data_IF_324730987532
#
_entry.id   IF_324730987532
#
_cell.length_a   1.000
_cell.length_b   1.000
_cell.length_c   1.000
_cell.angle_alpha   90.00
_cell.angle_beta   90.00
_cell.angle_gamma   90.00
#
_symmetry.space_group_name_H-M   'P 1'
#
loop_
_entity.id
_entity.type
_entity.pdbx_description
1 polymer ?
#
# COMPACT_ATOMS: atom_id res chain seq x y z
N UNK A 1 -25.91 -41.77 -54.55
CA UNK A 1 -25.36 -42.16 -52.75
C UNK A 1 -24.57 -41.42 -52.56
N UNK A 2 -24.78 -39.82 -51.66
CA UNK A 2 -23.72 -38.72 -51.51
C UNK A 2 -23.04 -39.74 -50.18
N UNK A 3 -21.87 -39.54 -50.27
CA UNK A 3 -21.18 -39.78 -49.06
C UNK A 3 -20.37 -38.80 -47.90
N UNK A 4 -21.09 -38.47 -46.84
CA UNK A 4 -20.15 -37.37 -46.26
C UNK A 4 -19.41 -37.32 -45.58
N UNK A 5 -18.29 -36.31 -45.92
CA UNK A 5 -16.79 -36.83 -45.26
C UNK A 5 -16.54 -35.92 -44.42
N UNK A 6 -16.37 -36.46 -43.63
CA UNK A 6 -16.20 -36.06 -41.86
C UNK A 6 -14.70 -35.77 -41.21
N UNK A 7 -14.13 -34.61 -41.31
CA UNK A 7 -12.52 -34.60 -41.51
C UNK A 7 -12.39 -34.52 -40.08
N UNK A 8 -11.69 -35.26 -39.53
CA UNK A 8 -11.13 -35.93 -38.63
C UNK A 8 -10.01 -34.12 -37.82
N UNK A 9 -10.64 -33.57 -36.84
CA UNK A 9 -10.38 -32.45 -36.77
C UNK A 9 -9.42 -33.02 -35.35
N UNK A 10 -7.79 -32.34 -35.72
CA UNK A 10 -6.84 -32.46 -34.53
C UNK A 10 -6.87 -31.41 -33.49
N UNK A 11 -7.21 -32.05 -32.28
CA UNK A 11 -7.11 -31.12 -31.18
C UNK A 11 -5.87 -30.94 -30.75
N UNK A 12 -4.94 -30.09 -30.56
CA UNK A 12 -3.86 -29.52 -30.29
C UNK A 12 -4.43 -29.48 -29.03
N UNK A 13 -4.26 -29.99 -27.89
CA UNK A 13 -4.40 -29.36 -26.75
C UNK A 13 -2.82 -29.04 -26.33
N UNK A 14 -2.89 -27.85 -26.40
CA UNK A 14 -1.49 -26.79 -26.38
C UNK A 14 -1.60 -26.89 -24.19
N UNK A 15 -1.40 -27.75 -23.86
CA UNK A 15 -1.31 -27.99 -21.84
C UNK A 15 -0.24 -26.48 -21.90
N UNK A 16 -0.14 -25.42 -21.85
CA UNK A 16 0.80 -24.67 -21.12
C UNK A 16 0.39 -24.28 -19.55
N UNK A 17 1.38 -25.33 -18.65
CA UNK A 17 1.38 -25.33 -17.64
C UNK A 17 2.13 -24.21 -17.31
N UNK A 18 1.42 -23.01 -16.98
CA UNK A 18 1.49 -21.50 -16.66
C UNK A 18 2.67 -21.87 -15.25
N UNK A 19 3.46 -21.01 -15.44
CA UNK A 19 4.44 -20.58 -14.13
C UNK A 19 3.49 -20.52 -13.26
N UNK A 20 3.70 -20.82 -11.44
CA UNK A 20 3.34 -20.93 -10.60
C UNK A 20 3.78 -19.75 -10.17
N UNK A 21 3.26 -18.44 -10.50
CA UNK A 21 3.13 -17.10 -10.07
C UNK A 21 2.37 -16.45 -9.12
N UNK A 22 2.25 -16.71 -7.58
CA UNK A 22 1.53 -15.87 -6.93
C UNK A 22 2.89 -15.99 -5.37
N UNK A 23 3.57 -15.04 -5.66
CA UNK A 23 3.69 -14.31 -4.83
C UNK A 23 3.14 -13.46 -4.50
N UNK A 24 2.81 -12.88 -3.54
CA UNK A 24 1.89 -11.79 -3.25
C UNK A 24 2.63 -10.30 -3.45
N UNK A 25 2.78 -10.06 -4.97
CA UNK A 25 3.28 -9.01 -5.89
C UNK A 25 2.78 -8.00 -5.85
N UNK A 26 2.98 -6.78 -4.75
CA UNK A 26 3.30 -5.58 -5.15
C UNK A 26 3.16 -4.68 -4.53
N UNK A 27 1.85 -4.10 -2.89
CA UNK A 27 2.02 -2.85 -2.92
C UNK A 27 1.92 -3.20 -1.04
N UNK A 28 2.08 -2.04 -0.32
CA UNK A 28 1.83 -1.55 1.00
C UNK A 28 0.55 -1.57 1.09
N UNK A 29 -0.50 -2.13 1.85
CA UNK A 29 -1.72 -1.12 1.62
C UNK A 29 -2.07 -1.61 3.17
N UNK A 30 -3.89 -0.67 3.38
CA UNK A 30 -4.64 -1.14 4.43
C UNK A 30 -5.60 -2.19 4.04
N UNK A 31 -6.28 -2.98 4.51
CA UNK A 31 -7.62 -3.72 4.39
C UNK A 31 -8.66 -2.82 4.83
N UNK A 32 -9.12 -2.54 3.69
CA UNK A 32 -10.56 -2.08 4.07
C UNK A 32 -10.23 -0.26 3.63
N UNK A 33 -9.11 0.01 3.45
CA UNK A 33 -8.84 1.47 3.07
C UNK A 33 -8.98 1.95 1.40
N UNK A 34 -10.34 1.35 0.86
CA UNK A 34 -10.43 1.24 -0.17
C UNK A 34 -10.60 2.38 -1.09
N UNK A 35 -10.77 3.69 -0.62
CA UNK A 35 -10.57 4.90 -1.04
C UNK A 35 -9.61 5.63 -1.47
N UNK A 36 -8.80 4.59 0.18
CA UNK A 36 -7.43 5.27 -0.73
C UNK A 36 -6.38 6.39 0.96
N UNK A 37 -7.83 6.79 1.75
CA UNK A 37 -7.60 8.16 2.25
C UNK A 37 -6.81 7.84 3.69
N UNK A 38 -6.60 6.98 4.00
CA UNK A 38 -5.71 6.16 5.24
C UNK A 38 -6.60 5.96 6.43
N UNK A 39 -8.06 6.20 6.33
CA UNK A 39 -8.49 6.06 7.62
C UNK A 39 -9.52 5.25 6.61
N UNK A 40 -9.68 4.02 7.88
CA UNK A 40 -11.23 2.97 7.71
C UNK A 40 -12.60 3.83 8.20
N UNK A 41 -13.43 4.01 7.04
CA UNK A 41 -14.22 4.87 7.41
C UNK A 41 -15.84 4.18 6.59
N UNK A 42 -16.84 5.36 6.73
CA UNK A 42 -18.05 4.75 5.76
C UNK A 42 -17.54 5.46 4.02
N UNK A 43 -16.47 5.79 3.78
CA UNK A 43 -16.12 6.49 2.56
C UNK A 43 -15.90 5.08 1.21
N UNK A 44 -14.89 4.20 2.46
CA UNK A 44 -14.86 2.80 1.82
C UNK A 44 -15.79 2.07 1.15
N UNK A 45 -16.92 1.47 1.90
CA UNK A 45 -17.82 0.69 1.56
C UNK A 45 -18.17 1.29 0.38
N UNK A 46 -18.72 2.24 0.71
CA UNK A 46 -19.34 3.19 -0.44
C UNK A 46 -18.29 3.38 -2.01
N UNK A 47 -17.04 3.53 -1.84
CA UNK A 47 -16.42 3.10 -2.93
C UNK A 47 -15.83 2.15 -3.61
N UNK A 48 -16.29 1.09 -2.27
CA UNK A 48 -16.15 -0.31 -3.18
C UNK A 48 -17.53 -1.08 -3.73
N UNK A 49 -18.96 -0.10 -3.25
CA UNK A 49 -19.95 -0.47 -4.20
C UNK A 49 -19.40 0.07 -5.80
N UNK A 50 -18.81 1.91 -5.18
CA UNK A 50 -18.44 2.31 -6.69
C UNK A 50 -17.93 1.46 -7.67
N UNK A 51 -16.75 0.62 -7.43
CA UNK A 51 -15.98 0.10 -8.07
C UNK A 51 -16.72 -1.05 -8.77
N UNK A 52 -17.83 -1.83 -8.16
CA UNK A 52 -18.70 -3.09 -8.06
C UNK A 52 -19.57 -2.65 -9.46
N UNK A 53 -20.09 -1.18 -9.27
CA UNK A 53 -21.22 -0.99 -9.82
C UNK A 53 -21.28 0.38 -10.92
N UNK A 54 -20.30 1.00 -11.25
CA UNK A 54 -19.79 2.07 -12.23
C UNK A 54 -18.40 1.69 -12.96
N UNK A 55 -18.60 1.94 -14.01
CA UNK A 55 -18.07 0.78 -14.70
C UNK A 55 -16.62 1.94 -15.42
N UNK A 56 -16.40 3.14 -14.35
CA UNK A 56 -15.21 3.76 -14.90
C UNK A 56 -14.20 4.32 -13.61
N UNK A 57 -14.80 3.58 -12.73
CA UNK A 57 -13.87 3.20 -11.73
C UNK A 57 -12.77 2.26 -11.15
N UNK A 58 -11.21 2.92 -11.87
CA UNK A 58 -10.01 2.16 -11.72
C UNK A 58 -10.05 2.18 -10.35
N UNK A 59 -9.29 1.11 -9.78
CA UNK A 59 -8.83 0.94 -8.52
C UNK A 59 -7.40 -0.08 -8.43
N UNK A 60 -6.23 1.05 -7.90
CA UNK A 60 -5.35 0.62 -8.04
C UNK A 60 -5.12 0.00 -7.06
N UNK A 61 -5.59 -0.48 -6.21
CA UNK A 61 -5.41 -1.82 -5.22
C UNK A 61 -6.62 -3.14 -4.76
N UNK A 62 -6.72 -4.22 -5.23
CA UNK A 62 -7.70 -4.57 -5.31
C UNK A 62 -7.51 -5.43 -4.21
N UNK A 63 -6.32 -5.58 -3.36
CA UNK A 63 -6.21 -6.34 -2.10
C UNK A 63 -6.81 -5.28 -1.16
N UNK A 64 -7.03 -4.39 -1.28
CA UNK A 64 -7.83 -3.18 -0.14
C UNK A 64 -9.07 -3.59 -0.02
N UNK A 65 -9.56 -3.81 -1.57
CA UNK A 65 -11.26 -4.07 -1.97
C UNK A 65 -11.80 -5.18 -1.39
N UNK A 66 -10.57 -6.07 -0.94
CA UNK A 66 -10.84 -7.89 -0.61
C UNK A 66 -11.06 -7.61 1.04
N UNK A 67 -11.84 -6.70 1.31
CA UNK A 67 -11.89 -6.28 2.80
C UNK A 67 -12.35 -7.99 3.71
N UNK A 68 -12.50 -9.10 3.06
CA UNK A 68 -13.05 -10.03 3.42
C UNK A 68 -12.24 -11.46 3.54
N UNK A 69 -10.93 -10.84 2.76
CA UNK A 69 -9.71 -11.76 2.10
C UNK A 69 -10.20 -13.21 1.72
N UNK A 70 -11.09 -13.27 1.26
CA UNK A 70 -11.32 -14.39 -0.07
C UNK A 70 -11.04 -14.65 -1.03
N UNK A 71 -10.42 -13.41 -1.59
CA UNK A 71 -9.56 -13.93 -2.89
C UNK A 71 -10.15 -13.28 -4.27
N UNK A 72 -11.82 -12.33 -3.37
CA UNK A 72 -12.81 -11.87 -4.26
C UNK A 72 -13.07 -10.52 -4.30
N UNK A 73 -12.74 -9.52 -5.19
CA UNK A 73 -13.69 -8.51 -4.82
C UNK A 73 -15.29 -8.50 -5.58
N UNK A 74 -16.31 -8.56 -4.12
CA UNK A 74 -17.58 -8.92 -4.23
C UNK A 74 -18.16 -8.11 -3.33
N UNK A 75 -19.98 -8.05 -3.40
CA UNK A 75 -20.58 -7.24 -2.20
C UNK A 75 -20.56 -7.72 -0.79
N UNK A 76 -20.01 -8.98 -0.52
CA UNK A 76 -19.72 -9.07 0.37
C UNK A 76 -18.67 -8.44 1.11
N UNK A 77 -17.57 -7.99 0.24
CA UNK A 77 -16.31 -6.94 1.37
C UNK A 77 -17.57 -5.36 1.62
N UNK A 78 -18.05 -5.32 1.09
CA UNK A 78 -18.55 -3.71 1.56
C UNK A 78 -19.57 -4.12 2.33
N UNK A 79 -20.32 -5.21 2.53
CA UNK A 79 -21.25 -5.61 3.70
C UNK A 79 -20.35 -6.14 4.96
N UNK A 80 -19.07 -6.55 4.66
CA UNK A 80 -18.29 -6.94 5.64
C UNK A 80 -17.94 -6.18 6.17
N UNK A 81 -17.66 -4.93 5.81
CA UNK A 81 -16.74 -3.32 5.89
C UNK A 81 -18.30 -2.70 6.93
N UNK A 82 -18.82 -2.84 6.67
CA UNK A 82 -20.31 -1.85 7.18
C UNK A 82 -20.50 -2.73 8.56
N UNK A 83 -20.63 -4.12 8.62
CA UNK A 83 -20.40 -4.88 9.86
C UNK A 83 -19.50 -4.35 10.99
N UNK A 84 -18.17 -4.51 10.48
CA UNK A 84 -17.08 -3.95 11.21
C UNK A 84 -17.57 -2.86 11.93
N UNK A 85 -18.05 -1.57 11.13
CA UNK A 85 -17.79 -0.23 11.13
C UNK A 85 -19.30 -0.34 12.31
N UNK A 86 -20.43 -0.70 12.01
CA UNK A 86 -21.27 -0.03 12.78
C UNK A 86 -22.28 -1.48 13.86
N UNK A 87 -21.47 -2.72 13.38
CA UNK A 87 -22.62 -3.14 14.10
C UNK A 87 -21.92 -4.07 14.74
N UNK A 88 -20.31 -3.70 15.46
CA UNK A 88 -19.07 -4.41 16.13
C UNK A 88 -18.88 -6.24 15.70
N UNK A 89 -19.00 -6.07 13.97
CA UNK A 89 -18.81 -7.23 13.30
C UNK A 89 -16.91 -7.39 13.58
N UNK A 90 -16.79 -8.23 13.14
CA UNK A 90 -15.40 -9.10 13.35
C UNK A 90 -14.50 -8.31 12.52
N UNK A 91 -13.92 -7.81 13.06
CA UNK A 91 -11.97 -6.64 12.12
C UNK A 91 -11.69 -7.61 10.90
N UNK A 92 -11.38 -7.22 10.12
CA UNK A 92 -10.83 -7.61 8.82
C UNK A 92 -9.80 -8.28 9.42
N UNK A 93 -8.97 -9.11 8.27
CA UNK A 93 -8.03 -9.39 8.31
C UNK A 93 -6.36 -8.59 8.10
N UNK A 94 -5.60 -8.78 9.05
CA UNK A 94 -4.26 -7.83 8.35
C UNK A 94 -4.13 -8.14 6.80
N UNK A 95 -3.50 -6.99 6.29
CA UNK A 95 -3.28 -5.45 7.32
C UNK A 95 -4.14 -4.57 7.53
N UNK A 96 -4.50 -4.60 9.02
CA UNK A 96 -6.15 -3.40 9.51
C UNK A 96 -5.27 -1.95 10.20
N UNK A 97 -4.33 -2.28 11.10
CA UNK A 97 -3.96 -0.90 11.96
C UNK A 97 -2.95 -0.34 11.22
N UNK A 98 -2.12 -0.89 10.28
CA UNK A 98 -0.43 -0.23 9.58
C UNK A 98 -0.69 -0.92 8.51
N UNK A 99 -0.45 -0.11 7.38
CA UNK A 99 0.14 -0.87 5.94
C UNK A 99 1.07 -1.97 6.09
N UNK A 100 1.19 -2.51 5.10
CA UNK A 100 1.68 -4.02 5.18
C UNK A 100 1.43 -4.48 3.78
N UNK A 101 1.80 -5.98 3.79
CA UNK A 101 1.68 -6.54 2.64
C UNK A 101 0.80 -7.81 2.91
N UNK A 102 0.01 -8.15 1.74
CA UNK A 102 -0.86 -9.30 1.24
C UNK A 102 -0.08 -10.89 2.40
N UNK A 103 -0.57 -11.20 3.30
CA UNK A 103 -0.54 -12.65 4.12
C UNK A 103 -1.12 -13.61 3.47
N UNK A 104 -1.75 -13.45 2.76
CA UNK A 104 -2.78 -14.31 1.91
C UNK A 104 -2.41 -14.32 0.60
N UNK A 105 -2.27 -15.39 -0.20
CA UNK A 105 -1.67 -15.50 -1.42
C UNK A 105 -2.83 -15.81 -2.32
N UNK A 106 -3.29 -15.16 -3.34
CA UNK A 106 -3.94 -15.09 -4.15
C UNK A 106 -3.71 -13.95 -5.60
N UNK A 107 -4.71 -14.02 -6.09
CA UNK A 107 -4.32 -13.32 -7.54
C UNK A 107 -5.16 -12.51 -7.61
N UNK A 108 -5.32 -11.12 -6.39
CA UNK A 108 -5.40 -10.21 -6.29
C UNK A 108 -4.19 -9.10 -6.10
N UNK A 109 -4.03 -7.67 -6.56
CA UNK A 109 -2.66 -6.65 -6.70
C UNK A 109 -3.18 -5.72 -5.77
N UNK A 110 -2.25 -5.17 -5.26
CA UNK A 110 -1.81 -4.37 -4.75
C UNK A 110 -0.75 -2.95 -5.03
N UNK A 111 -1.41 -2.20 -6.23
CA UNK A 111 -0.38 -1.16 -6.81
C UNK A 111 -0.36 -0.03 -6.05
N UNK A 112 -1.18 -0.13 -5.29
CA UNK A 112 -0.45 1.44 -4.03
C UNK A 112 0.69 1.18 -3.41
N UNK A 113 1.66 2.14 -3.77
CA UNK A 113 2.88 2.56 -3.05
C UNK A 113 3.73 2.05 -3.69
N UNK A 114 4.03 1.44 -5.20
CA UNK A 114 4.48 0.89 -6.15
C UNK A 114 4.49 1.79 -7.25
N UNK A 115 4.08 2.91 -7.25
CA UNK A 115 4.24 3.98 -8.48
C UNK A 115 5.25 4.85 -8.73
N UNK A 116 5.46 5.59 -9.40
CA UNK A 116 6.96 6.63 -9.83
C UNK A 116 6.64 7.76 -8.50
N UNK A 117 6.68 8.10 -6.86
CA UNK A 117 7.07 8.86 -6.53
C UNK A 117 6.02 8.78 -4.82
N UNK A 118 6.22 7.73 -4.42
CA UNK A 118 5.63 7.24 -3.26
C UNK A 118 5.44 8.57 -1.89
N UNK A 119 4.84 9.14 -1.79
CA UNK A 119 4.70 10.31 -0.63
C UNK A 119 4.87 9.58 0.73
N UNK A 120 5.93 10.22 1.63
CA UNK A 120 5.85 9.50 2.77
C UNK A 120 6.10 10.35 4.32
N UNK A 121 5.63 10.70 5.25
CA UNK A 121 6.08 11.15 6.28
C UNK A 121 6.40 10.65 7.48
N UNK A 122 8.15 11.46 7.98
CA UNK A 122 8.10 11.20 8.99
C UNK A 122 8.28 12.02 10.03
N UNK A 123 7.64 12.14 11.29
CA UNK A 123 7.36 13.05 12.24
C UNK A 123 8.33 12.63 13.47
N UNK A 124 9.87 13.32 13.72
CA UNK A 124 10.79 12.77 14.53
C UNK A 124 10.62 12.93 15.77
N UNK A 125 10.20 11.18 16.73
CA UNK A 125 9.96 11.37 17.90
C UNK A 125 11.38 11.45 19.18
N UNK A 126 12.46 11.32 18.10
CA UNK A 126 13.46 11.26 19.62
C UNK A 126 14.50 12.20 18.64
N UNK A 127 15.48 12.50 19.31
CA UNK A 127 16.61 13.01 18.56
C UNK A 127 18.15 12.69 18.70
N UNK A 128 19.06 12.18 17.55
CA UNK A 128 20.14 11.65 17.32
C UNK A 128 20.00 10.15 17.42
N UNK A 129 18.50 9.43 17.28
CA UNK A 129 18.50 8.25 17.13
C UNK A 129 17.97 7.69 15.93
N UNK A 130 17.53 8.77 14.66
CA UNK A 130 17.10 8.65 13.83
C UNK A 130 18.47 7.75 12.76
N UNK A 131 17.40 7.12 12.06
CA UNK A 131 18.45 6.02 10.98
C UNK A 131 19.66 7.00 10.34
N UNK A 132 19.28 7.87 9.67
CA UNK A 132 19.95 9.31 8.76
C UNK A 132 20.80 10.38 9.40
N UNK A 133 20.95 10.46 10.31
CA UNK A 133 21.42 11.40 11.83
C UNK A 133 22.70 10.87 11.91
N UNK A 134 23.65 10.68 11.35
CA UNK A 134 24.84 9.68 12.05
C UNK A 134 25.62 11.10 12.69
N UNK A 135 25.86 12.36 12.29
CA UNK A 135 26.58 13.49 12.82
C UNK A 135 25.72 14.62 13.07
N UNK A 136 26.12 15.86 13.31
CA UNK A 136 25.59 17.33 13.53
C UNK A 136 25.56 17.57 12.51
N UNK A 137 25.46 17.87 11.36
CA UNK A 137 25.37 18.54 10.00
C UNK A 137 23.89 18.60 10.37
N UNK A 138 23.37 20.09 9.90
CA UNK A 138 22.37 20.28 9.65
C UNK A 138 21.67 20.22 8.53
N UNK A 139 22.07 19.29 7.36
CA UNK A 139 21.48 19.25 6.39
C UNK A 139 20.44 17.73 6.66
N UNK A 140 19.61 17.72 6.91
CA UNK A 140 18.62 16.47 7.60
C UNK A 140 18.26 16.19 6.25
N UNK A 141 17.53 16.87 5.47
CA UNK A 141 17.41 16.89 3.74
C UNK A 141 18.43 15.76 3.18
N UNK A 142 19.64 16.06 2.97
CA UNK A 142 20.93 14.98 2.24
C UNK A 142 21.19 13.67 2.84
N UNK A 143 21.13 13.93 4.36
CA UNK A 143 21.57 12.53 5.22
C UNK A 143 20.47 11.58 4.62
N UNK A 144 18.71 11.84 5.10
CA UNK A 144 17.63 10.89 4.59
C UNK A 144 17.82 10.51 3.31
N UNK A 145 17.86 11.29 2.33
CA UNK A 145 18.18 11.42 0.73
C UNK A 145 19.23 10.51 0.40
N UNK A 146 20.76 10.15 1.08
CA UNK A 146 21.80 9.73 0.85
C UNK A 146 21.31 8.35 1.71
N UNK A 147 20.97 7.67 2.69
CA UNK A 147 20.44 7.03 3.18
C UNK A 147 19.20 5.43 2.23
N UNK A 148 18.27 6.73 2.07
CA UNK A 148 16.52 6.40 1.20
C UNK A 148 17.71 5.56 -0.15
N UNK A 149 18.95 6.61 -0.91
CA UNK A 149 18.87 5.80 -1.95
C UNK A 149 20.47 4.63 -1.61
N UNK A 150 21.08 4.36 -0.29
CA UNK A 150 21.93 3.06 -0.09
C UNK A 150 21.38 1.47 -0.47
N UNK A 151 19.63 1.72 0.41
CA UNK A 151 18.93 0.85 -0.55
C UNK A 151 18.32 0.14 -1.57
N UNK A 152 18.67 1.16 -2.32
CA UNK A 152 17.75 1.27 -4.01
C UNK A 152 16.90 1.75 -3.98
N UNK A 153 16.25 2.81 -3.28
CA UNK A 153 15.77 3.72 -3.80
C UNK A 153 15.88 5.14 -4.44
N UNK A 154 14.96 5.48 -5.30
CA UNK A 154 15.36 7.09 -5.54
C UNK A 154 14.33 8.03 -5.09
N UNK A 155 14.47 9.48 -5.14
CA UNK A 155 14.26 10.23 -4.40
C UNK A 155 13.90 11.53 -4.68
N UNK A 156 12.38 11.30 -5.52
CA UNK A 156 12.33 12.58 -6.12
C UNK A 156 12.16 13.56 -5.68
N UNK A 157 11.61 13.91 -4.38
CA UNK A 157 11.64 15.01 -3.75
C UNK A 157 11.61 14.66 -2.02
N UNK A 158 12.40 15.63 -1.54
CA UNK A 158 12.70 15.32 0.26
C UNK A 158 12.34 16.96 0.72
N UNK A 159 11.63 17.43 1.53
CA UNK A 159 11.35 18.89 1.90
C UNK A 159 10.67 18.44 3.49
N UNK A 160 11.12 19.99 4.10
CA UNK A 160 11.15 19.58 5.90
C UNK A 160 9.17 21.00 6.04
N UNK A 161 8.33 20.20 6.18
CA UNK A 161 7.27 20.97 6.78
C UNK A 161 7.28 21.37 7.79
N UNK A 162 6.86 22.80 8.01
CA UNK A 162 6.89 22.63 9.94
C UNK A 162 5.51 22.82 10.56
N UNK A 163 5.74 21.48 11.23
CA UNK A 163 4.85 21.24 11.99
C UNK A 163 4.57 21.73 14.04
N UNK A 164 4.03 23.07 13.87
CA UNK A 164 4.44 23.73 15.19
C UNK A 164 3.31 22.24 16.33
N UNK A 165 4.11 22.44 17.39
CA UNK A 165 3.83 21.54 18.50
C UNK A 165 4.27 20.15 18.87
N UNK A 166 5.11 20.02 17.38
CA UNK A 166 5.68 18.54 17.24
C UNK A 166 7.41 18.49 18.36
N UNK A 167 7.14 17.70 19.75
CA UNK A 167 7.91 17.78 20.67
C UNK A 167 8.56 16.46 20.61
N UNK A 168 9.70 16.15 20.77
CA UNK A 168 10.72 14.81 20.75
C UNK A 168 10.66 14.53 22.30
N UNK A 169 9.91 12.99 22.00
CA UNK A 169 9.63 12.44 23.44
C UNK A 169 11.14 12.08 24.40
N UNK A 170 11.94 12.18 23.63
CA UNK A 170 13.19 11.64 24.51
C UNK A 170 13.96 13.09 25.20
N UNK A 171 13.75 14.17 24.26
CA UNK A 171 14.22 15.57 25.28
C UNK A 171 13.17 16.87 25.41
N UNK A 172 12.18 16.24 24.98
CA UNK A 172 10.90 17.28 25.50
C UNK A 172 11.46 18.65 24.41
N UNK A 173 12.47 18.95 23.56
CA UNK A 173 12.72 19.99 22.80
C UNK A 173 11.83 19.92 21.53
N UNK A 174 11.25 20.98 20.99
CA UNK A 174 10.38 21.53 19.76
C UNK A 174 11.43 20.67 18.77
N UNK A 175 11.08 19.78 17.64
CA UNK A 175 11.40 19.75 16.82
C UNK A 175 10.87 20.26 16.09
N UNK A 176 9.49 20.59 15.92
CA UNK A 176 8.58 21.85 15.15
C UNK A 176 8.56 21.45 13.66
N UNK A 177 8.92 20.01 12.94
CA UNK A 177 9.10 19.72 11.69
C UNK A 177 8.33 18.38 11.43
N UNK A 178 8.60 18.29 9.97
CA UNK A 178 8.06 16.83 9.99
C UNK A 178 9.35 16.43 8.12
N UNK A 179 9.36 15.55 8.19
CA UNK A 179 10.57 15.36 6.41
C UNK A 179 9.15 14.86 6.25
N UNK A 180 9.22 15.19 4.69
CA UNK A 180 8.57 14.62 3.93
C UNK A 180 9.06 14.23 2.15
N UNK A 181 9.05 12.95 2.23
CA UNK A 181 9.76 12.33 0.97
C UNK A 181 8.90 12.15 -0.43
N UNK A 182 9.29 11.98 -0.99
CA UNK A 182 8.63 11.23 -2.25
C UNK A 182 9.70 10.29 -3.31
N UNK A 183 9.45 9.20 -2.94
CA UNK A 183 10.23 8.01 -2.99
C UNK A 183 10.10 6.82 -4.14
N UNK A 184 10.78 6.11 -4.62
CA UNK A 184 10.73 4.76 -5.09
C UNK A 184 11.31 3.68 -4.93
N UNK A 185 10.77 2.54 -5.10
CA UNK A 185 11.85 1.43 -4.94
C UNK A 185 11.29 0.67 -3.82
N UNK A 186 10.50 -0.47 -3.88
CA UNK A 186 10.18 -1.52 -2.80
C UNK A 186 10.87 -1.55 -1.05
N UNK A 187 12.07 -1.99 -1.51
CA UNK A 187 12.86 -2.02 -0.46
C UNK A 187 13.08 -0.65 0.36
N UNK A 188 13.04 0.04 -0.35
CA UNK A 188 13.52 1.50 0.63
C UNK A 188 12.39 1.92 1.11
N UNK A 189 11.34 1.82 0.59
CA UNK A 189 9.51 1.91 1.31
C UNK A 189 9.31 1.15 2.14
N UNK A 190 10.09 -0.02 2.16
CA UNK A 190 9.76 -1.07 3.06
C UNK A 190 10.69 -0.43 4.44
N UNK A 191 11.63 -0.16 3.85
CA UNK A 191 12.48 0.13 5.39
C UNK A 191 12.40 1.57 5.92
N UNK A 192 11.50 2.45 5.36
CA UNK A 192 11.06 3.60 5.57
C UNK A 192 9.62 3.39 6.44
N UNK A 193 9.03 2.75 6.12
CA UNK A 193 7.67 2.19 6.73
C UNK A 193 8.39 1.90 8.35
N UNK A 194 9.62 0.99 8.31
CA UNK A 194 10.20 0.32 9.66
C UNK A 194 10.75 1.43 10.43
N UNK A 195 11.00 2.60 9.92
CA UNK A 195 11.34 4.00 10.49
C UNK A 195 10.34 4.58 11.38
N UNK A 196 9.09 4.16 10.59
CA UNK A 196 7.57 5.38 10.74
C UNK A 196 7.80 5.82 9.67
N UNK A 197 8.34 6.10 8.52
CA UNK A 197 7.36 6.98 7.90
C UNK A 197 6.19 6.27 7.18
N UNK A 198 5.27 7.49 7.12
CA UNK A 198 4.14 6.57 7.00
C UNK A 198 3.60 7.24 5.53
N UNK A 199 2.45 6.94 4.87
CA UNK A 199 2.11 7.13 3.46
C UNK A 199 1.73 8.13 4.07
N UNK A 200 1.73 9.74 2.98
CA UNK A 200 0.57 10.85 3.03
C UNK A 200 -0.09 10.54 1.97
N UNK A 201 -1.72 10.28 2.32
CA UNK A 201 -2.35 10.48 0.75
C UNK A 201 -2.82 11.98 1.22
N UNK A 202 -2.73 12.59 -0.36
CA UNK A 202 -2.59 14.13 -0.53
C UNK A 202 -4.50 13.96 -0.62
#
# INVERSE_FOLDING_TARGET
MRACAVRLGMVLFCAALAPSAAHGDGGIFVRGDTNGDGALDIGDPVYTLHYLFVSDTACDCLDALDVNDDGKVDIADAVFELSFLFRSGTPPPPPLDRPGPDETPDALTCLRGVEEGTLLSYTPRQCMLDAWETDIERDEIALITAWIESFGGVVHAAYIEPLPFNVCLACGCLRGYSIVVIVSGDKAIEMLALYGFMPIVP
#
